data_IF_020565048426
#
_entry.id   IF_020565048426
#
_cell.length_a   1.000
_cell.length_b   1.000
_cell.length_c   1.000
_cell.angle_alpha   90.00
_cell.angle_beta   90.00
_cell.angle_gamma   90.00
#
_symmetry.space_group_name_H-M   'P 1'
#
loop_
_entity.id
_entity.type
_entity.pdbx_description
1 polymer ?
#
# COMPACT_ATOMS: atom_id res chain seq x y z
N UNK A 1 0.40 -40.70 -8.38
CA UNK A 1 2.05 -39.72 -8.06
C UNK A 1 1.83 -38.65 -7.29
N UNK A 2 2.34 -38.37 -6.65
CA UNK A 2 2.59 -36.70 -5.81
C UNK A 2 3.60 -36.04 -6.99
N UNK A 3 2.15 -35.03 -7.02
CA UNK A 3 2.84 -33.88 -7.47
C UNK A 3 4.21 -33.13 -7.52
N UNK A 4 5.17 -33.57 -7.73
CA UNK A 4 6.31 -32.39 -7.48
C UNK A 4 6.38 -31.33 -7.94
N UNK A 5 5.64 -30.26 -7.28
CA UNK A 5 6.11 -28.70 -7.63
C UNK A 5 7.33 -28.33 -7.40
N UNK A 6 7.59 -27.93 -8.85
CA UNK A 6 9.33 -27.50 -8.68
C UNK A 6 9.69 -26.54 -7.62
N UNK A 7 10.31 -26.11 -6.25
CA UNK A 7 10.73 -25.05 -5.59
C UNK A 7 10.56 -24.03 -6.71
N UNK A 8 9.79 -22.95 -6.34
CA UNK A 8 10.20 -21.47 -7.19
C UNK A 8 11.66 -21.03 -7.43
N UNK A 9 11.90 -20.69 -8.56
CA UNK A 9 13.35 -20.40 -8.39
C UNK A 9 13.47 -18.76 -7.52
N UNK A 10 14.59 -18.22 -7.04
CA UNK A 10 14.47 -17.07 -6.49
C UNK A 10 13.93 -15.69 -7.38
N UNK A 11 13.96 -15.48 -8.79
CA UNK A 11 12.91 -14.52 -9.64
C UNK A 11 11.59 -15.59 -9.93
N UNK A 12 11.27 -15.92 -9.66
CA UNK A 12 9.47 -16.22 -9.69
C UNK A 12 9.25 -16.02 -8.37
N UNK A 13 9.89 -16.55 -7.29
CA UNK A 13 9.16 -15.95 -5.85
C UNK A 13 9.43 -14.19 -6.28
N UNK A 14 10.04 -13.93 -6.20
CA UNK A 14 10.10 -12.53 -6.74
C UNK A 14 9.15 -11.87 -7.08
N UNK A 15 8.71 -12.16 -8.54
CA UNK A 15 7.47 -12.05 -9.17
C UNK A 15 5.94 -12.30 -8.10
N UNK A 16 6.28 -13.62 -8.05
CA UNK A 16 4.80 -14.40 -7.10
C UNK A 16 4.62 -12.99 -6.01
N UNK A 17 6.01 -12.51 -5.21
CA UNK A 17 5.63 -11.44 -3.98
C UNK A 17 5.27 -10.81 -4.48
N UNK A 18 5.63 -9.86 -5.64
CA UNK A 18 5.75 -8.76 -6.00
C UNK A 18 4.54 -8.56 -6.76
N UNK A 19 3.61 -9.47 -7.66
CA UNK A 19 2.38 -9.43 -7.68
C UNK A 19 1.43 -9.62 -6.82
N UNK A 20 1.84 -10.50 -5.91
CA UNK A 20 0.96 -10.76 -4.35
C UNK A 20 0.65 -9.67 -3.46
N UNK A 21 1.68 -8.58 -3.52
CA UNK A 21 1.98 -7.31 -2.81
C UNK A 21 1.05 -6.75 -3.38
N UNK A 22 1.59 -5.94 -4.86
CA UNK A 22 1.00 -5.18 -5.86
C UNK A 22 -0.81 -5.93 -6.33
N UNK A 23 -1.32 -6.95 -5.83
CA UNK A 23 -2.78 -7.35 -5.89
C UNK A 23 -3.70 -6.56 -4.42
N UNK A 24 -2.99 -7.06 -3.33
CA UNK A 24 -3.30 -6.97 -2.16
C UNK A 24 -3.12 -5.01 -1.59
N UNK A 25 -2.22 -4.52 -1.92
CA UNK A 25 -1.61 -3.29 -1.28
C UNK A 25 -2.91 -2.69 -1.41
N UNK A 26 -3.70 -2.22 -2.62
CA UNK A 26 -5.04 -1.13 -2.73
C UNK A 26 -6.19 -1.18 -1.52
N UNK A 27 -6.39 -2.76 -1.52
CA UNK A 27 -6.90 -3.26 -0.43
C UNK A 27 -6.88 -3.09 1.19
N UNK A 28 -5.10 -2.65 0.86
CA UNK A 28 -4.79 -2.39 2.69
C UNK A 28 -5.30 -1.25 2.93
N UNK A 29 -5.00 -0.42 1.99
CA UNK A 29 -4.98 0.85 1.38
C UNK A 29 -5.76 1.59 2.07
N UNK A 30 -7.00 0.75 1.90
CA UNK A 30 -8.80 1.14 1.98
C UNK A 30 -8.76 1.12 3.13
N UNK A 31 -8.29 0.45 4.26
CA UNK A 31 -8.41 -0.22 5.45
C UNK A 31 -8.42 1.42 6.31
N UNK A 32 -9.23 1.61 7.33
CA UNK A 32 -8.88 3.10 7.89
C UNK A 32 -7.68 3.24 8.78
N UNK A 33 -6.50 3.82 8.85
CA UNK A 33 -5.71 4.04 9.22
C UNK A 33 -4.47 3.28 8.97
N UNK A 34 -4.70 2.93 7.56
CA UNK A 34 -3.21 1.87 6.92
C UNK A 34 -2.11 2.70 6.54
N UNK A 35 -2.86 3.82 6.03
CA UNK A 35 -1.22 5.28 5.98
C UNK A 35 -0.55 5.48 7.14
N UNK A 36 -1.24 5.75 8.47
CA UNK A 36 -0.73 6.27 9.65
C UNK A 36 0.59 4.65 10.43
N UNK A 37 -0.28 3.92 9.90
CA UNK A 37 0.62 2.26 10.09
C UNK A 37 2.00 2.44 9.49
N UNK A 38 1.59 2.43 7.68
CA UNK A 38 2.59 2.44 6.95
C UNK A 38 3.61 2.80 7.60
N UNK A 39 2.96 4.31 7.85
CA UNK A 39 4.43 5.48 7.95
C UNK A 39 5.04 5.27 9.20
N UNK A 40 4.03 4.91 9.88
CA UNK A 40 5.13 4.33 11.28
C UNK A 40 5.97 3.56 10.96
N UNK A 41 5.72 2.26 10.24
CA UNK A 41 6.55 1.41 10.23
C UNK A 41 8.19 1.93 9.40
N UNK A 42 7.44 2.73 8.39
CA UNK A 42 8.14 3.80 7.04
C UNK A 42 9.93 3.87 7.93
N UNK A 43 9.18 5.21 8.98
CA UNK A 43 10.19 5.78 9.85
C UNK A 43 11.06 4.61 10.31
N UNK A 44 11.01 3.28 10.37
CA UNK A 44 12.02 2.56 10.95
C UNK A 44 12.82 2.01 10.02
N UNK A 45 12.65 1.99 9.32
CA UNK A 45 13.70 1.11 7.53
C UNK A 45 13.52 2.05 7.05
N UNK A 46 13.01 3.09 6.51
CA UNK A 46 13.14 3.92 5.60
C UNK A 46 14.61 4.63 5.73
N UNK A 47 15.15 5.14 6.88
CA UNK A 47 16.88 5.81 7.23
C UNK A 47 17.90 4.94 6.99
N UNK A 48 17.37 3.60 7.16
CA UNK A 48 18.45 2.00 6.84
C UNK A 48 18.58 1.95 5.29
N UNK A 49 17.44 2.18 4.76
CA UNK A 49 17.07 1.94 3.21
C UNK A 49 18.18 3.46 2.79
N UNK A 50 17.57 4.68 3.24
CA UNK A 50 18.58 5.99 2.20
C UNK A 50 19.77 6.05 2.59
N UNK A 51 20.27 5.05 3.44
CA UNK A 51 21.90 5.29 3.86
C UNK A 51 22.68 3.60 2.49
N UNK A 52 21.73 2.97 1.82
CA UNK A 52 22.16 2.30 1.02
C UNK A 52 22.12 2.52 -0.81
N UNK A 53 20.98 3.33 -0.52
CA UNK A 53 20.33 3.60 -2.03
C UNK A 53 21.32 4.22 -3.14
N UNK A 54 22.15 4.46 -2.62
CA UNK A 54 23.66 5.42 -3.64
C UNK A 54 23.75 4.52 -4.82
N UNK A 55 23.66 3.32 -4.69
CA UNK A 55 24.18 2.24 -5.57
C UNK A 55 22.95 1.71 -6.55
N UNK A 56 22.13 1.88 -6.32
CA UNK A 56 20.77 1.78 -6.84
C UNK A 56 19.88 2.62 -7.37
N UNK A 57 20.36 3.79 -7.11
CA UNK A 57 19.75 5.18 -7.16
C UNK A 57 19.63 5.79 -8.79
N UNK A 58 20.87 5.84 -9.29
CA UNK A 58 20.97 5.75 -11.04
C UNK A 58 20.50 4.57 -11.93
N UNK A 59 20.34 3.61 -11.68
CA UNK A 59 19.50 2.90 -12.60
C UNK A 59 18.25 2.97 -12.62
N UNK A 60 17.94 3.15 -10.89
CA UNK A 60 16.32 3.38 -10.66
C UNK A 60 15.55 4.21 -11.19
N UNK A 61 17.04 5.82 -11.26
CA UNK A 61 15.89 6.77 -11.74
C UNK A 61 15.71 6.95 -13.15
N UNK A 62 16.74 6.20 -14.07
CA UNK A 62 16.72 5.75 -15.27
C UNK A 62 14.81 5.51 -15.81
N UNK A 63 14.29 3.79 -14.38
CA UNK A 63 13.65 3.03 -14.72
C UNK A 63 12.52 4.09 -14.47
N UNK A 64 12.12 4.97 -13.09
CA UNK A 64 11.01 5.94 -12.65
C UNK A 64 10.91 6.92 -13.71
N UNK A 65 11.80 6.85 -14.62
CA UNK A 65 11.59 7.97 -15.90
C UNK A 65 10.64 7.58 -16.69
N UNK A 66 10.76 6.21 -17.17
CA UNK A 66 10.05 5.42 -17.98
C UNK A 66 8.47 5.01 -17.62
N UNK A 67 8.53 5.07 -15.95
CA UNK A 67 7.07 4.54 -15.32
C UNK A 67 6.11 5.44 -15.13
N UNK A 68 6.85 6.51 -14.99
CA UNK A 68 6.21 7.63 -13.82
C UNK A 68 4.84 8.20 -15.33
N UNK A 69 5.03 8.52 -16.41
CA UNK A 69 3.69 8.90 -17.31
C UNK A 69 3.00 8.12 -17.60
N UNK A 70 3.12 6.61 -17.77
CA UNK A 70 1.94 6.28 -17.78
C UNK A 70 0.82 5.61 -16.42
N UNK A 71 1.74 5.02 -15.39
CA UNK A 71 1.33 5.56 -13.69
C UNK A 71 0.60 6.85 -13.86
N UNK A 72 1.01 7.59 -13.97
CA UNK A 72 0.05 8.93 -13.72
C UNK A 72 -0.92 8.87 -14.41
N UNK A 73 -1.21 8.98 -15.60
CA UNK A 73 -2.23 8.85 -16.32
C UNK A 73 -3.22 7.77 -15.90
N UNK A 74 -2.72 6.20 -15.52
CA UNK A 74 -3.84 5.55 -14.73
C UNK A 74 -4.47 6.23 -13.53
N UNK A 75 -3.34 6.76 -12.72
CA UNK A 75 -3.70 7.50 -11.33
C UNK A 75 -5.22 8.51 -11.57
N UNK A 76 -4.55 9.61 -12.74
CA UNK A 76 -5.67 10.48 -13.09
C UNK A 76 -6.99 9.67 -13.63
N UNK A 77 -7.08 8.70 -14.28
CA UNK A 77 -8.44 7.94 -15.43
C UNK A 77 -8.98 7.24 -13.80
N UNK A 78 -8.20 6.45 -13.05
CA UNK A 78 -9.05 5.92 -11.61
C UNK A 78 -9.12 7.34 -10.70
N UNK A 79 -8.87 8.34 -10.41
CA UNK A 79 -9.05 9.67 -9.62
C UNK A 79 -10.76 10.12 -10.56
N UNK A 80 -10.64 10.11 -11.49
CA UNK A 80 -11.97 11.12 -12.02
C UNK A 80 -13.20 10.28 -12.01
N UNK A 81 -13.01 8.63 -12.05
CA UNK A 81 -13.74 7.42 -11.96
C UNK A 81 -14.20 7.32 -10.50
N UNK A 82 -13.72 6.96 -9.81
CA UNK A 82 -14.07 6.22 -8.19
C UNK A 82 -13.93 7.88 -7.85
N UNK A 83 -14.99 8.42 -6.98
CA UNK A 83 -14.98 9.33 -6.00
C UNK A 83 -14.53 8.90 -4.87
N UNK A 84 -13.16 8.53 -4.88
CA UNK A 84 -12.00 8.37 -3.97
C UNK A 84 -12.45 9.50 -2.55
N UNK A 85 -12.53 10.87 -2.99
CA UNK A 85 -13.13 11.58 -1.73
C UNK A 85 -14.16 10.99 -1.02
N UNK A 86 -15.68 10.87 -1.79
CA UNK A 86 -16.58 10.58 -0.99
C UNK A 86 -16.70 8.93 -0.44
N UNK A 87 -15.86 8.34 -0.97
CA UNK A 87 -15.17 6.97 -0.28
C UNK A 87 -14.40 7.20 1.18
N UNK A 88 -13.46 7.84 0.70
CA UNK A 88 -12.76 8.30 2.05
C UNK A 88 -13.85 9.33 3.66
N UNK A 89 -14.69 10.34 3.04
CA UNK A 89 -15.83 11.22 3.71
C UNK A 89 -16.21 9.71 3.88
N UNK A 90 -17.06 8.52 3.59
CA UNK A 90 -17.93 7.74 3.94
C UNK A 90 -17.15 6.92 5.12
N UNK A 91 -15.79 6.39 4.79
CA UNK A 91 -15.17 5.57 5.67
C UNK A 91 -14.98 6.51 7.39
N UNK A 92 -14.33 7.71 6.83
CA UNK A 92 -14.09 8.80 8.05
C UNK A 92 -15.51 8.86 9.10
N UNK A 93 -17.01 9.20 8.63
CA UNK A 93 -17.68 9.19 9.11
C UNK A 93 -18.14 7.70 9.87
N UNK A 94 -17.87 6.62 9.42
CA UNK A 94 -18.03 4.98 10.08
C UNK A 94 -17.12 5.09 10.83
N UNK A 95 -15.76 5.50 11.23
CA UNK A 95 -14.89 5.54 12.33
C UNK A 95 -15.27 6.52 12.85
N UNK A 96 -15.59 7.78 12.75
CA UNK A 96 -16.62 8.85 14.22
C UNK A 96 -17.34 8.57 14.86
N UNK A 97 -18.64 6.97 13.86
CA UNK A 97 -19.51 6.63 14.59
C UNK A 97 -18.84 5.76 15.92
N UNK A 98 -18.19 4.80 15.17
CA UNK A 98 -17.53 3.39 15.39
C UNK A 98 -16.79 4.13 16.59
N UNK A 99 -15.79 4.86 16.83
CA UNK A 99 -15.12 5.18 18.02
C UNK A 99 -16.13 6.25 18.78
N UNK A 100 -17.06 7.13 19.01
CA UNK A 100 -18.01 7.85 19.31
C UNK A 100 -19.11 6.79 20.23
N UNK A 101 -19.03 5.47 19.53
CA UNK A 101 -20.23 4.80 20.11
C UNK A 101 -19.30 3.77 21.00
N UNK A 102 -17.73 3.56 20.90
CA UNK A 102 -16.68 3.40 22.25
C UNK A 102 -16.81 3.82 23.13
N UNK A 103 -16.67 4.97 23.25
CA UNK A 103 -16.39 6.10 23.84
C UNK A 103 -17.85 6.31 24.99
N UNK A 104 -19.40 6.57 24.33
CA UNK A 104 -20.27 6.51 24.79
C UNK A 104 -20.26 5.46 25.81
N UNK A 105 -20.32 4.03 25.29
CA UNK A 105 -19.87 2.91 26.41
C UNK A 105 -19.23 2.69 27.18
N UNK A 106 -17.99 3.49 27.52
CA UNK A 106 -17.33 3.63 29.14
C UNK A 106 -17.95 4.91 29.47
N UNK A 107 -19.09 5.48 29.31
CA UNK A 107 -19.31 6.60 30.24
C UNK A 107 -20.36 5.71 31.12
N UNK A 108 -21.02 4.91 30.86
CA UNK A 108 -21.95 3.98 31.03
C UNK A 108 -21.98 2.72 32.27
N UNK A 109 -20.55 2.38 32.10
CA UNK A 109 -20.07 1.41 33.34
C UNK A 109 -19.31 2.20 34.58
#
# INVERSE_FOLDING_TARGET
>A
MPVRIPAAGASEALCFGAAGIGAFAPFYMMLPGAEERVARQTVKWAPRWERNITFFKTPVERSIQRVTPPVARTVQKVDHKLPLEKMAQRTDRGIKKTTGWMAARKITT
#
